data_IF_925971595930
#
_entry.id   IF_925971595930
#
_cell.length_a   1.000
_cell.length_b   1.000
_cell.length_c   1.000
_cell.angle_alpha   90.00
_cell.angle_beta   90.00
_cell.angle_gamma   90.00
#
_symmetry.space_group_name_H-M   'P 1'
#
loop_
_entity.id
_entity.type
_entity.pdbx_description
1 polymer ?
#
# COMPACT_ATOMS: atom_id res chain seq x y z
N UNK A 1 14.11 -8.97 4.45
CA UNK A 1 14.13 -8.18 3.32
C UNK A 1 14.34 -7.01 3.62
N UNK A 2 14.66 -6.20 2.92
CA UNK A 2 14.02 -4.89 3.08
C UNK A 2 12.73 -4.36 2.64
N UNK A 3 12.26 -3.49 3.47
CA UNK A 3 10.98 -3.13 3.27
C UNK A 3 10.48 -2.22 1.53
N UNK A 4 11.46 -1.51 1.57
CA UNK A 4 11.59 -0.81 -0.03
C UNK A 4 12.68 -1.34 -0.59
N UNK A 5 12.22 -2.31 -1.92
CA UNK A 5 13.71 -2.81 -3.24
C UNK A 5 14.56 -1.64 -3.28
N UNK A 6 16.24 -2.29 -3.36
CA UNK A 6 16.95 -1.16 -3.25
C UNK A 6 17.15 -0.38 -4.95
N UNK A 7 16.36 -1.23 -5.76
CA UNK A 7 16.13 -0.85 -7.16
C UNK A 7 15.19 0.44 -7.39
N UNK A 8 14.15 0.63 -6.80
CA UNK A 8 13.32 1.45 -6.40
C UNK A 8 13.46 2.65 -5.95
N UNK A 9 13.78 2.32 -4.50
CA UNK A 9 14.39 3.26 -3.44
C UNK A 9 15.53 3.11 -2.91
N UNK A 10 17.06 3.37 -3.45
CA UNK A 10 17.89 3.36 -2.34
C UNK A 10 18.47 4.66 -1.28
N UNK A 11 17.68 5.80 -1.73
CA UNK A 11 18.12 7.03 -1.18
C UNK A 11 16.68 7.51 -0.75
N UNK A 12 16.12 6.98 0.59
CA UNK A 12 14.72 7.33 1.07
C UNK A 12 15.07 9.23 0.63
N UNK A 13 13.44 9.90 0.39
CA UNK A 13 13.63 11.36 0.43
C UNK A 13 14.24 12.12 -0.45
N UNK A 14 15.25 11.79 -1.54
CA UNK A 14 15.95 11.80 -2.79
C UNK A 14 14.88 12.14 -3.41
N UNK A 15 14.43 12.91 -4.39
CA UNK A 15 13.79 13.00 -5.73
C UNK A 15 14.46 11.80 -6.60
N UNK A 16 12.99 11.77 -7.34
CA UNK A 16 13.40 10.61 -8.31
C UNK A 16 12.83 11.26 -9.62
N UNK A 17 13.66 11.63 -10.77
CA UNK A 17 13.30 12.40 -11.77
C UNK A 17 12.30 11.48 -12.60
N UNK A 18 11.00 12.27 -13.11
CA UNK A 18 9.84 11.62 -13.65
C UNK A 18 9.00 11.10 -12.50
N UNK A 19 9.03 11.66 -11.20
CA UNK A 19 8.17 11.01 -10.27
C UNK A 19 8.14 12.12 -8.96
N UNK A 20 7.28 12.63 -9.12
CA UNK A 20 7.38 13.77 -8.52
C UNK A 20 6.51 13.80 -7.09
N UNK A 21 6.70 13.89 -5.97
CA UNK A 21 6.52 13.95 -4.52
C UNK A 21 4.92 14.30 -4.92
N UNK A 22 3.94 13.76 -3.66
CA UNK A 22 2.93 14.06 -3.14
C UNK A 22 3.35 15.27 -2.68
N UNK A 23 2.55 16.13 -2.49
CA UNK A 23 2.21 17.60 -1.31
C UNK A 23 1.40 17.17 -0.98
N UNK A 24 1.21 17.43 0.62
CA UNK A 24 -0.11 17.24 1.71
C UNK A 24 0.70 17.58 3.01
N UNK A 25 -0.40 18.42 3.73
CA UNK A 25 -0.73 19.01 5.11
C UNK A 25 -0.49 17.71 6.13
N UNK A 26 -0.14 18.18 7.41
CA UNK A 26 -0.42 17.07 8.65
C UNK A 26 -1.76 16.89 8.77
N UNK A 27 -2.27 15.32 9.11
CA UNK A 27 -4.04 15.29 9.09
C UNK A 27 -4.27 14.98 7.83
N UNK A 28 -3.68 15.16 6.55
CA UNK A 28 -4.29 15.14 5.17
C UNK A 28 -4.46 13.66 4.71
N UNK A 29 -5.68 14.03 4.41
CA UNK A 29 -6.59 11.91 4.13
C UNK A 29 -5.82 11.95 2.63
N UNK A 30 -5.09 10.67 2.43
CA UNK A 30 -4.35 10.19 1.00
C UNK A 30 -5.11 9.24 0.11
N UNK A 31 -5.56 9.40 -0.70
CA UNK A 31 -5.94 8.31 -1.61
C UNK A 31 -5.06 7.44 -2.22
N UNK A 32 -4.81 6.11 -2.62
CA UNK A 32 -3.79 5.58 -2.86
C UNK A 32 -4.67 4.94 -4.05
N UNK A 33 -4.33 4.44 -5.43
CA UNK A 33 -4.56 3.39 -6.49
C UNK A 33 -3.61 2.90 -6.38
N UNK A 34 -3.46 1.27 -7.41
CA UNK A 34 -3.40 0.17 -7.43
C UNK A 34 -4.37 -0.66 -8.27
N UNK A 35 -3.70 -0.93 -9.52
CA UNK A 35 -4.43 -1.93 -10.55
C UNK A 35 -4.12 -3.75 -9.62
N UNK A 36 -5.53 -4.17 -9.60
CA UNK A 36 -5.33 -5.42 -9.51
C UNK A 36 -4.82 -7.08 -10.33
N UNK A 37 -4.21 -6.39 -11.30
CA UNK A 37 -3.49 -7.22 -12.52
C UNK A 37 -4.28 -8.78 -12.49
N UNK A 38 -5.72 -9.16 -11.93
CA UNK A 38 -5.85 -10.39 -11.74
C UNK A 38 -5.94 -10.75 -10.71
N UNK A 39 -4.88 -10.50 -9.52
CA UNK A 39 -5.09 -11.04 -7.83
C UNK A 39 -6.58 -10.90 -7.38
N UNK A 40 -7.52 -10.30 -7.67
CA UNK A 40 -8.75 -10.00 -7.80
C UNK A 40 -9.68 -10.83 -8.73
N UNK A 41 -9.80 -10.23 -10.03
CA UNK A 41 -10.69 -10.40 -10.97
C UNK A 41 -10.42 -12.13 -11.54
N UNK A 42 -9.28 -12.39 -10.94
CA UNK A 42 -8.86 -14.02 -11.45
C UNK A 42 -8.25 -14.61 -10.36
N UNK A 43 -9.18 -15.19 -9.20
CA UNK A 43 -8.59 -16.22 -8.21
C UNK A 43 -8.41 -17.24 -8.18
N UNK A 44 -7.36 -18.11 -7.70
CA UNK A 44 -6.54 -19.37 -8.16
C UNK A 44 -7.82 -20.40 -7.57
N UNK A 45 -8.53 -19.52 -6.52
CA UNK A 45 -9.72 -20.52 -5.83
C UNK A 45 -10.75 -19.98 -5.52
N UNK A 46 -11.97 -20.55 -5.62
CA UNK A 46 -12.93 -20.15 -5.14
C UNK A 46 -13.30 -19.64 -3.77
N UNK A 47 -12.46 -20.05 -2.47
CA UNK A 47 -12.37 -19.23 -1.42
C UNK A 47 -10.69 -18.51 -0.91
N UNK A 48 -10.31 -18.55 -2.71
CA UNK A 48 -9.37 -17.78 -2.26
C UNK A 48 -9.65 -16.43 -1.68
N UNK A 49 -8.52 -15.99 -1.01
CA UNK A 49 -8.50 -14.64 -0.50
C UNK A 49 -7.28 -13.21 -0.70
N UNK A 50 -7.79 -12.43 -2.01
CA UNK A 50 -7.09 -11.68 -2.10
C UNK A 50 -6.02 -10.63 -1.36
N UNK A 51 -6.60 -11.09 -0.32
CA UNK A 51 -5.20 -10.65 1.05
C UNK A 51 -5.61 -9.67 1.93
N UNK A 52 -4.58 -8.56 2.76
CA UNK A 52 -5.16 -7.55 3.11
C UNK A 52 -3.67 -6.17 2.80
N UNK A 53 -4.02 -5.22 2.58
CA UNK A 53 -3.37 -4.08 2.61
C UNK A 53 -3.11 -3.47 3.56
N UNK A 54 -1.45 -2.65 4.25
CA UNK A 54 -1.33 -2.09 5.21
C UNK A 54 -0.58 -1.15 4.75
N UNK A 55 -0.91 0.49 5.12
CA UNK A 55 0.08 1.67 5.06
C UNK A 55 1.20 1.79 6.30
N UNK A 56 1.64 1.67 6.19
CA UNK A 56 3.02 2.13 7.40
C UNK A 56 3.26 3.71 6.80
N UNK A 57 4.24 4.55 8.08
CA UNK A 57 4.76 5.65 7.80
C UNK A 57 5.84 5.82 8.63
N UNK A 58 7.29 6.99 8.12
CA UNK A 58 7.97 6.91 9.46
C UNK A 58 8.75 8.32 8.67
N UNK A 59 9.10 9.11 9.81
CA UNK A 59 9.58 10.55 9.72
C UNK A 59 11.49 10.43 9.79
N UNK A 60 11.83 8.84 10.05
CA UNK A 60 12.96 8.21 9.99
C UNK A 60 13.29 7.12 9.02
N UNK A 61 13.38 7.34 7.96
CA UNK A 61 13.33 6.73 6.87
C UNK A 61 14.55 6.17 6.85
N UNK A 62 14.91 4.72 6.32
CA UNK A 62 15.77 3.94 5.88
C UNK A 62 16.04 3.11 4.69
N UNK A 63 17.08 3.15 4.03
CA UNK A 63 17.36 2.24 3.12
C UNK A 63 17.65 0.54 3.65
N UNK A 64 17.79 0.86 5.00
CA UNK A 64 17.99 -0.93 6.28
C UNK A 64 16.76 -1.08 6.56
N UNK A 65 15.32 -0.18 6.47
CA UNK A 65 14.38 -0.51 7.12
C UNK A 65 13.57 -2.03 6.72
N UNK A 66 13.88 -3.38 7.39
CA UNK A 66 13.28 -4.72 7.19
C UNK A 66 11.55 -4.43 7.10
N UNK A 67 11.15 -5.23 6.19
CA UNK A 67 10.15 -5.70 6.24
C UNK A 67 9.06 -5.92 7.61
N UNK A 68 9.64 -6.95 8.07
CA UNK A 68 9.29 -7.02 9.71
C UNK A 68 9.52 -5.69 10.83
N UNK A 69 10.15 -5.26 10.82
CA UNK A 69 10.21 -3.65 11.65
C UNK A 69 8.99 -3.21 11.34
N UNK A 70 8.28 -2.99 10.44
CA UNK A 70 7.35 -2.31 9.62
C UNK A 70 5.93 -2.79 10.44
N UNK A 71 5.79 -4.16 10.16
CA UNK A 71 4.98 -4.97 10.28
C UNK A 71 4.81 -4.64 12.14
N UNK A 72 5.87 -4.98 12.76
CA UNK A 72 5.77 -4.40 14.24
C UNK A 72 5.33 -3.10 14.35
N UNK A 73 5.17 -2.18 13.32
CA UNK A 73 4.21 -0.90 13.83
C UNK A 73 3.15 -0.89 14.60
N UNK A 74 2.66 -0.19 15.24
CA UNK A 74 1.47 0.48 15.61
C UNK A 74 1.36 1.83 15.68
N UNK A 75 -0.12 2.09 15.51
CA UNK A 75 -0.76 3.71 15.26
C UNK A 75 -0.33 4.73 16.19
N UNK A 76 -0.15 3.94 17.39
CA UNK A 76 0.51 5.00 18.53
C UNK A 76 1.77 5.18 18.16
N UNK A 77 2.41 4.54 17.27
CA UNK A 77 4.23 4.70 17.05
C UNK A 77 5.16 3.89 18.29
N UNK A 78 4.57 3.18 19.00
CA UNK A 78 5.23 2.35 19.89
C UNK A 78 5.86 1.72 19.32
N UNK A 79 5.34 0.54 18.58
CA UNK A 79 5.32 -0.62 18.16
C UNK A 79 6.78 -1.01 17.54
N UNK A 80 7.35 -2.03 17.04
CA UNK A 80 8.95 -1.86 17.16
C UNK A 80 9.81 -1.63 17.60
N UNK A 81 10.66 -0.76 16.77
CA UNK A 81 11.66 0.38 17.35
C UNK A 81 11.40 1.66 17.53
N UNK A 82 9.83 1.66 17.90
CA UNK A 82 9.35 3.33 17.71
C UNK A 82 9.55 4.37 16.70
N UNK A 83 10.30 3.69 15.40
CA UNK A 83 10.56 4.46 14.18
C UNK A 83 9.62 4.36 13.33
N UNK A 84 8.12 3.96 13.19
CA UNK A 84 7.18 4.70 12.57
C UNK A 84 6.01 4.35 12.82
N UNK A 85 5.08 3.98 12.20
CA UNK A 85 3.28 3.78 12.86
C UNK A 85 3.14 3.02 11.64
N UNK A 86 1.88 2.70 12.26
CA UNK A 86 0.56 1.98 11.16
C UNK A 86 -0.03 3.15 10.76
N UNK A 87 -0.65 3.18 10.08
CA UNK A 87 -1.41 4.18 9.01
C UNK A 87 -2.82 3.55 8.76
N UNK A 88 -3.48 2.74 8.21
CA UNK A 88 -4.39 1.95 7.65
C UNK A 88 -4.08 0.73 7.90
N UNK A 89 -5.10 -0.57 8.08
CA UNK A 89 -5.73 -1.55 7.27
C UNK A 89 -6.76 -1.61 6.23
N UNK A 90 -6.63 -2.40 5.04
CA UNK A 90 -7.55 -2.87 4.49
C UNK A 90 -7.90 -4.11 4.01
N UNK A 91 -8.35 -4.35 3.09
CA UNK A 91 -8.42 -5.60 2.22
C UNK A 91 -8.04 -4.98 0.83
N UNK A 92 -7.41 -5.79 -0.02
CA UNK A 92 -6.57 -5.38 -1.25
C UNK A 92 -7.82 -5.28 -2.55
N UNK A 93 -8.80 -6.53 -2.19
CA UNK A 93 -9.96 -5.73 -3.11
C UNK A 93 -10.86 -4.87 -2.18
N UNK A 94 -11.18 -3.94 -2.69
CA UNK A 94 -11.49 -2.72 -2.46
C UNK A 94 -13.55 -2.86 -2.61
N UNK A 95 -13.74 -4.44 -3.02
CA UNK A 95 -15.19 -4.47 -3.67
C UNK A 95 -15.65 -3.75 -5.02
N UNK A 96 -14.86 -2.42 -5.49
CA UNK A 96 -15.10 -2.47 -6.65
C UNK A 96 -14.44 -2.38 -7.91
N UNK A 97 -12.81 -1.96 -7.69
CA UNK A 97 -11.85 -2.64 -8.97
C UNK A 97 -12.18 -4.17 -9.78
N UNK A 98 -11.71 -3.84 -10.84
CA UNK A 98 -11.42 -4.64 -11.38
C UNK A 98 -10.65 -4.59 -12.87
N UNK A 99 -9.89 -5.99 -13.27
CA UNK A 99 -9.81 -5.84 -14.93
C UNK A 99 -10.83 -6.75 -15.82
N UNK A 100 -10.67 -6.18 -16.65
CA UNK A 100 -11.09 -6.41 -18.06
C UNK A 100 -11.04 -7.79 -18.02
N UNK A 101 -12.51 -8.92 -18.46
CA UNK A 101 -11.97 -10.00 -18.44
C UNK A 101 -13.56 -10.91 -18.44
N UNK A 102 -13.56 -12.20 -18.73
CA UNK A 102 -14.62 -13.08 -18.90
C UNK A 102 -15.19 -13.83 -17.16
N UNK A 103 -14.52 -13.64 -16.57
CA UNK A 103 -14.29 -13.72 -14.94
C UNK A 103 -16.10 -13.44 -14.34
N UNK A 104 -16.72 -13.93 -13.51
CA UNK A 104 -17.72 -13.37 -12.31
C UNK A 104 -17.40 -11.94 -12.38
N UNK A 105 -16.59 -11.92 -11.07
CA UNK A 105 -15.90 -10.80 -10.61
C UNK A 105 -16.46 -9.74 -11.81
N UNK A 106 -15.43 -9.82 -12.75
CA UNK A 106 -14.80 -8.85 -13.65
C UNK A 106 -16.80 -8.53 -14.35
N UNK A 107 -17.05 -9.43 -14.82
CA UNK A 107 -18.76 -8.76 -15.26
C UNK A 107 -19.47 -8.39 -13.42
N UNK A 108 -19.67 -8.70 -12.59
CA UNK A 108 -20.17 -8.09 -11.53
C UNK A 108 -19.86 -6.64 -11.09
N UNK A 109 -18.84 -6.51 -11.74
CA UNK A 109 -18.49 -5.10 -11.33
C UNK A 109 -18.79 -4.35 -12.38
N UNK A 110 -19.36 -4.88 -13.31
CA UNK A 110 -19.91 -3.86 -14.68
C UNK A 110 -18.52 -3.33 -15.19
N UNK A 111 -17.61 -4.37 -15.62
CA UNK A 111 -16.11 -4.12 -16.55
C UNK A 111 -16.59 -4.89 -17.63
N UNK A 112 -16.65 -6.52 -17.50
CA UNK A 112 -16.42 -7.64 -18.42
C UNK A 112 -15.49 -7.27 -19.22
N UNK A 113 -15.43 -7.93 -20.88
CA UNK A 113 -13.84 -8.42 -21.45
C UNK A 113 -13.99 -7.23 -22.47
N UNK A 114 -15.30 -6.17 -22.41
CA UNK A 114 -14.75 -4.87 -23.47
C UNK A 114 -14.50 -3.85 -22.78
N UNK A 115 -14.46 -4.14 -21.16
CA UNK A 115 -14.60 -2.88 -20.19
C UNK A 115 -12.80 -2.21 -20.13
N UNK A 116 -12.77 -1.36 -19.45
CA UNK A 116 -11.59 -0.80 -19.14
C UNK A 116 -10.95 -0.96 -17.47
N UNK A 117 -9.76 -1.07 -17.27
CA UNK A 117 -9.33 -1.44 -15.68
C UNK A 117 -9.60 -0.28 -14.90
N UNK A 118 -10.72 -0.37 -13.52
CA UNK A 118 -10.83 -0.05 -12.71
C UNK A 118 -9.69 -0.30 -11.25
N UNK A 119 -9.27 0.88 -11.21
CA UNK A 119 -8.16 0.67 -10.21
C UNK A 119 -8.74 0.62 -8.78
N UNK A 120 -8.33 -0.52 -7.73
CA UNK A 120 -8.75 -0.38 -6.50
C UNK A 120 -8.04 0.78 -5.59
N UNK A 121 -8.62 1.29 -4.59
CA UNK A 121 -8.29 2.57 -3.83
C UNK A 121 -8.53 2.44 -2.51
N UNK A 122 -7.00 2.20 -2.38
CA UNK A 122 -6.94 2.45 -0.61
C UNK A 122 -7.01 3.83 -0.27
N UNK A 123 -6.86 3.81 1.42
CA UNK A 123 -6.39 5.03 2.04
C UNK A 123 -6.48 5.71 3.15
N UNK A 124 -5.05 6.45 3.62
CA UNK A 124 -4.86 6.47 5.20
C UNK A 124 -4.75 8.04 5.53
N UNK A 125 -4.71 8.25 6.31
CA UNK A 125 -4.53 10.00 7.08
C UNK A 125 -3.26 9.78 7.53
N UNK A 126 -2.61 11.16 6.85
CA UNK A 126 -1.27 11.51 7.44
C UNK A 126 -1.52 11.85 9.06
N UNK A 127 -0.09 11.45 9.69
CA UNK A 127 -0.24 12.04 11.57
C UNK A 127 -0.65 13.94 11.75
N UNK A 128 -1.01 14.20 12.23
CA UNK A 128 -1.47 15.70 12.95
C UNK A 128 -0.17 16.33 13.01
N UNK A 129 0.90 15.40 13.46
CA UNK A 129 2.39 16.03 14.22
C UNK A 129 3.35 16.44 13.35
N UNK A 130 2.97 15.87 11.83
CA UNK A 130 4.18 16.24 10.90
C UNK A 130 4.62 17.10 10.83
N UNK A 131 5.86 17.78 10.54
CA UNK A 131 6.64 18.38 10.72
C UNK A 131 6.89 19.39 9.61
N UNK A 132 6.30 20.84 9.28
CA UNK A 132 6.05 20.97 7.91
C UNK A 132 7.69 21.82 7.30
N UNK A 133 7.75 21.20 5.91
CA UNK A 133 8.78 21.71 5.29
C UNK A 133 9.97 19.96 5.58
N UNK A 134 9.16 18.81 6.24
CA UNK A 134 9.79 17.91 6.07
C UNK A 134 9.44 17.11 5.31
N UNK A 135 10.01 15.83 4.70
CA UNK A 135 9.74 14.67 3.89
C UNK A 135 9.36 13.42 4.95
N UNK A 136 8.02 13.18 5.00
CA UNK A 136 7.40 11.55 5.35
C UNK A 136 7.67 10.47 4.08
N UNK A 137 8.20 9.20 4.82
CA UNK A 137 8.04 8.10 3.90
C UNK A 137 7.00 6.74 4.28
N UNK A 138 6.29 6.43 3.40
CA UNK A 138 5.04 5.72 3.17
C UNK A 138 5.41 4.25 2.55
N UNK A 139 4.73 3.52 3.35
CA UNK A 139 4.91 1.99 2.61
C UNK A 139 3.61 1.28 2.80
N UNK A 140 3.38 1.03 1.16
CA UNK A 140 2.58 -0.07 1.12
C UNK A 140 2.58 -1.26 1.65
N UNK A 141 2.35 -2.45 2.09
CA UNK A 141 2.44 -3.31 2.00
C UNK A 141 1.71 -4.32 2.22
N UNK A 142 1.09 -5.43 0.99
CA UNK A 142 0.45 -6.30 1.03
C UNK A 142 0.75 -8.12 1.40
N UNK A 143 -0.08 -8.14 1.95
CA UNK A 143 -0.46 -9.94 2.49
C UNK A 143 -1.31 -10.63 1.53
N UNK A 144 -0.16 -11.16 0.52
CA UNK A 144 -0.99 -11.93 -0.60
C UNK A 144 -1.23 -13.86 0.02
N UNK A 145 -0.87 -14.07 1.02
CA UNK A 145 -0.52 -15.51 1.21
C UNK A 145 -1.57 -16.07 1.38
N UNK A 146 -2.99 -15.43 1.23
CA UNK A 146 -3.93 -16.00 1.17
C UNK A 146 -5.15 -16.42 0.06
N UNK A 147 -4.17 -16.48 -0.77
CA UNK A 147 -4.42 -16.71 -2.51
C UNK A 147 -4.93 -18.02 -2.92
N UNK A 148 -3.99 -18.81 -2.51
CA UNK A 148 -4.41 -20.50 -2.78
C UNK A 148 -5.34 -20.75 -1.82
N UNK A 149 -6.28 -20.42 -1.52
CA UNK A 149 -7.05 -20.68 -0.09
C UNK A 149 -6.98 -21.72 0.84
N UNK A 150 -8.01 -23.26 0.71
CA UNK A 150 -7.75 -23.86 1.17
C UNK A 150 -6.80 -24.92 0.35
N UNK A 151 -6.00 -24.96 -0.55
CA UNK A 151 -5.21 -25.57 -1.39
C UNK A 151 -3.65 -25.58 -0.57
N UNK A 152 -3.69 -24.14 -0.05
CA UNK A 152 -2.27 -24.00 0.43
C UNK A 152 -2.08 -23.53 1.28
N UNK A 153 -2.46 -23.36 2.79
CA UNK A 153 -2.36 -22.36 4.29
C UNK A 153 -1.35 -22.19 4.43
N UNK A 154 -0.46 -22.91 3.70
CA UNK A 154 1.15 -22.39 4.53
C UNK A 154 1.72 -21.67 3.61
N UNK A 155 1.49 -21.04 2.50
CA UNK A 155 2.19 -20.38 1.75
C UNK A 155 2.26 -18.70 2.16
N UNK A 156 3.49 -18.46 1.79
CA UNK A 156 3.81 -16.66 2.50
C UNK A 156 4.04 -16.42 1.39
N UNK A 157 3.63 -14.85 0.86
CA UNK A 157 3.79 -13.99 0.24
C UNK A 157 3.59 -12.51 0.04
N UNK A 158 4.53 -11.53 -0.13
CA UNK A 158 4.45 -10.39 0.70
C UNK A 158 4.96 -9.46 -0.64
N UNK A 159 4.49 -8.04 -0.69
CA UNK A 159 4.39 -7.07 -2.07
C UNK A 159 4.41 -6.02 -0.89
N UNK A 160 5.55 -5.19 -1.60
CA UNK A 160 5.76 -3.50 -0.91
C UNK A 160 6.21 -3.19 -2.17
N UNK A 161 5.52 -1.34 -1.51
CA UNK A 161 5.86 0.15 -2.81
C UNK A 161 6.58 0.59 -1.57
N UNK A 162 6.92 1.90 -1.80
CA UNK A 162 7.81 2.64 -1.27
C UNK A 162 7.14 4.20 -1.93
N UNK A 163 6.41 5.21 -0.97
CA UNK A 163 6.99 6.82 -1.55
C UNK A 163 7.11 7.56 -0.82
N UNK A 164 7.60 9.16 -1.03
CA UNK A 164 7.89 9.88 0.09
C UNK A 164 6.87 11.04 -0.43
N UNK A 165 6.29 11.68 1.32
CA UNK A 165 5.30 12.46 0.63
C UNK A 165 6.22 13.72 1.35
N UNK A 166 5.63 15.14 0.69
CA UNK A 166 6.49 16.34 1.31
C UNK A 166 5.33 16.99 2.28
N UNK A 167 5.62 17.06 3.24
CA UNK A 167 4.59 17.75 4.44
C UNK A 167 4.80 19.06 3.89
N UNK A 168 3.85 20.15 3.60
CA UNK A 168 3.25 21.67 3.30
C UNK A 168 2.56 22.22 3.95
N UNK A 169 2.54 23.62 4.39
CA UNK A 169 1.69 24.10 5.02
C UNK A 169 -0.12 24.01 4.42
N UNK A 170 -0.65 23.98 5.14
CA UNK A 170 -2.07 23.62 4.45
C UNK A 170 -2.35 24.92 3.38
N UNK A 171 -3.32 24.74 2.84
CA UNK A 171 -3.68 25.63 1.78
C UNK A 171 -4.97 26.72 2.83
N UNK A 172 -4.42 27.78 2.66
CA UNK A 172 -4.85 29.04 3.09
C UNK A 172 -6.13 29.28 2.51
#
# INVERSE_FOLDING_TARGET
SPVCKPSTQSKPTTPLAGFPRLRAPPGARILARHTENGHVSRPEASDAFSGYTYWYGTSKPSSSHALQNALDWTSNGRGGKGDGRLLSRGTYDDGECAEPGNTAISRERGIGPAGQIKSCVDSFTLPDDLEIGSAYSVYWVWDFSGHFGSRNTKHVEWYTSCMDIDIVAPYG
#
